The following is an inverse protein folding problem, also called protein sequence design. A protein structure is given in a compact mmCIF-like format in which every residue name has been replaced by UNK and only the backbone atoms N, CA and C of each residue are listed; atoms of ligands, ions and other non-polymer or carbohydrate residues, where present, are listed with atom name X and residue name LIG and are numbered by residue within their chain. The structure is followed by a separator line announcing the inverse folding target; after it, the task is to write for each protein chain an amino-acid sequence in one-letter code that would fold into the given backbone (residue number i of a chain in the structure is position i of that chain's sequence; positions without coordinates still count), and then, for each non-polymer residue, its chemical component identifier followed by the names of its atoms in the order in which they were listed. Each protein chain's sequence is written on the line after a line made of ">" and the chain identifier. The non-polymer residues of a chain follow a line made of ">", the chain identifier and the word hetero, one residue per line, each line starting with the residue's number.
data_IF_843890194437
#
_entry.id   IF_843890194437
#
_cell.length_a   1.000
_cell.length_b   1.000
_cell.length_c   1.000
_cell.angle_alpha   90.00
_cell.angle_beta   90.00
_cell.angle_gamma   90.00
#
_symmetry.space_group_name_H-M   'P 1'
#
loop_
_entity.id
_entity.type
_entity.pdbx_description
1 polymer ?
#
# COMPACT_ATOMS: atom_id res chain seq x y z
N UNK A 1 -69.98 -28.15 -31.30
CA UNK A 1 -70.47 -27.42 -32.50
C UNK A 1 -69.76 -26.50 -32.64
N UNK A 2 -69.12 -26.53 -34.03
CA UNK A 2 -69.26 -26.27 -35.39
C UNK A 2 -68.50 -24.64 -35.54
N UNK A 3 -68.24 -24.63 -36.42
CA UNK A 3 -68.13 -25.42 -37.65
C UNK A 3 -66.70 -24.13 -38.74
N UNK A 4 -66.32 -24.83 -39.13
CA UNK A 4 -66.07 -24.39 -40.74
C UNK A 4 -65.22 -23.31 -41.28
N UNK A 5 -64.10 -23.18 -41.87
CA UNK A 5 -64.01 -22.91 -43.51
C UNK A 5 -63.42 -21.92 -44.17
N UNK A 6 -62.28 -22.08 -44.11
CA UNK A 6 -62.05 -22.20 -46.11
C UNK A 6 -61.55 -20.61 -46.37
N UNK A 7 -60.33 -20.59 -47.32
CA UNK A 7 -59.96 -19.68 -48.30
C UNK A 7 -58.27 -19.65 -48.47
N UNK A 8 -58.16 -20.71 -49.69
CA UNK A 8 -56.96 -20.24 -49.85
C UNK A 8 -56.64 -19.54 -51.22
N UNK A 9 -55.93 -18.78 -51.43
CA UNK A 9 -54.76 -18.24 -52.41
C UNK A 9 -53.59 -18.45 -52.42
N UNK A 10 -52.97 -19.19 -53.66
CA UNK A 10 -51.56 -19.34 -53.85
C UNK A 10 -51.01 -17.85 -54.71
N UNK A 11 -50.09 -17.68 -54.74
CA UNK A 11 -49.11 -16.86 -55.46
C UNK A 11 -48.12 -15.77 -54.84
N UNK A 12 -46.72 -15.54 -55.05
CA UNK A 12 -46.07 -15.59 -56.18
C UNK A 12 -44.51 -16.03 -55.96
N UNK A 13 -43.77 -16.66 -56.24
CA UNK A 13 -42.01 -16.46 -56.31
C UNK A 13 -41.58 -14.86 -56.27
N UNK A 14 -40.90 -14.72 -55.81
CA UNK A 14 -39.67 -13.59 -55.55
C UNK A 14 -38.53 -14.35 -55.08
N UNK A 15 -37.50 -15.13 -55.55
CA UNK A 15 -36.20 -15.41 -55.24
C UNK A 15 -35.47 -14.33 -55.31
N UNK A 16 -34.96 -13.58 -54.37
CA UNK A 16 -33.97 -12.62 -54.34
C UNK A 16 -32.47 -13.20 -53.99
N UNK A 17 -32.11 -13.38 -54.72
CA UNK A 17 -30.57 -13.65 -54.05
C UNK A 17 -30.47 -12.69 -53.67
N UNK A 18 -29.70 -12.58 -52.12
CA UNK A 18 -28.63 -11.89 -51.87
C UNK A 18 -27.04 -12.53 -51.60
N UNK A 19 -26.34 -12.30 -52.97
CA UNK A 19 -24.84 -12.78 -52.61
C UNK A 19 -24.66 -11.14 -51.45
N UNK A 20 -24.20 -11.64 -50.18
CA UNK A 20 -23.79 -10.98 -48.96
C UNK A 20 -22.72 -11.71 -48.34
N UNK A 21 -21.55 -12.10 -49.04
CA UNK A 21 -20.77 -12.67 -47.95
C UNK A 21 -20.31 -11.90 -46.75
N UNK A 22 -19.92 -12.19 -45.77
CA UNK A 22 -19.59 -11.22 -44.36
C UNK A 22 -18.21 -11.00 -44.59
N UNK A 23 -18.60 -9.88 -44.03
CA UNK A 23 -17.40 -8.78 -44.07
C UNK A 23 -16.74 -8.98 -43.28
N UNK A 24 -15.81 -9.26 -43.25
CA UNK A 24 -14.47 -10.04 -42.10
C UNK A 24 -13.40 -8.25 -41.91
N UNK A 25 -14.39 -7.60 -41.53
CA UNK A 25 -13.78 -6.59 -40.92
C UNK A 25 -14.18 -6.41 -39.18
N UNK A 26 -13.61 -6.92 -38.86
CA UNK A 26 -13.13 -7.28 -37.19
C UNK A 26 -12.02 -6.40 -36.64
N UNK A 27 -11.75 -5.42 -35.84
CA UNK A 27 -11.07 -4.24 -35.52
C UNK A 27 -9.69 -4.92 -35.31
N UNK A 28 -8.68 -5.76 -35.91
CA UNK A 28 -7.48 -5.91 -36.00
C UNK A 28 -6.88 -5.04 -34.92
N UNK A 29 -7.18 -3.43 -35.44
CA UNK A 29 -6.20 -2.53 -34.66
C UNK A 29 -6.51 -2.07 -33.61
N UNK A 30 -7.67 -1.94 -32.62
CA UNK A 30 -7.38 -1.44 -31.22
C UNK A 30 -7.23 -3.03 -30.59
N UNK A 31 -6.84 -4.14 -30.80
CA UNK A 31 -6.18 -5.23 -29.86
C UNK A 31 -4.60 -4.80 -29.61
N UNK A 32 -4.33 -4.93 -31.00
CA UNK A 32 -2.01 -4.27 -31.50
C UNK A 32 -2.49 -3.15 -30.19
N UNK A 33 -2.88 -2.00 -30.32
CA UNK A 33 -2.63 -0.56 -29.59
C UNK A 33 -2.99 -0.81 -28.03
N UNK A 34 -3.88 -2.00 -27.93
CA UNK A 34 -3.94 -1.66 -26.19
C UNK A 34 -2.83 -3.26 -25.68
N UNK A 35 -2.43 -4.24 -26.41
CA UNK A 35 -1.34 -4.76 -26.71
C UNK A 35 0.02 -4.00 -26.54
N UNK A 36 0.35 -3.11 -27.48
CA UNK A 36 1.50 -2.39 -27.22
C UNK A 36 1.34 -1.33 -25.82
N UNK A 37 0.24 -0.67 -25.41
CA UNK A 37 0.05 0.04 -24.28
C UNK A 37 0.49 -0.59 -23.12
N UNK A 38 -0.25 -2.09 -22.74
CA UNK A 38 0.22 -2.83 -21.89
C UNK A 38 1.75 -2.79 -21.82
N UNK A 39 2.44 -3.37 -23.26
CA UNK A 39 3.77 -3.65 -22.97
C UNK A 39 4.82 -2.61 -22.38
N UNK A 40 4.34 -0.80 -23.01
CA UNK A 40 5.26 -0.08 -22.72
C UNK A 40 4.46 0.20 -21.03
N UNK A 41 3.41 0.17 -20.62
CA UNK A 41 3.28 0.24 -18.82
C UNK A 41 3.99 -0.69 -18.41
N UNK A 42 4.15 -1.52 -19.02
CA UNK A 42 5.10 -2.91 -17.63
C UNK A 42 6.52 -2.65 -17.80
N UNK A 43 7.21 -1.94 -19.27
CA UNK A 43 8.79 -1.47 -19.28
C UNK A 43 8.96 -0.35 -18.79
N UNK A 44 7.79 0.91 -18.51
CA UNK A 44 7.65 1.79 -17.83
C UNK A 44 7.91 1.57 -15.83
N UNK A 45 7.33 0.66 -16.02
CA UNK A 45 6.56 -0.19 -14.71
C UNK A 45 8.30 -0.82 -14.12
N UNK A 46 8.91 -1.40 -14.45
CA UNK A 46 10.58 -2.16 -15.14
C UNK A 46 11.69 -1.39 -14.65
N UNK A 47 11.32 -0.17 -15.43
CA UNK A 47 12.46 1.04 -15.30
C UNK A 47 11.98 1.70 -14.36
N UNK A 48 10.82 2.33 -13.54
CA UNK A 48 10.79 2.85 -12.20
C UNK A 48 11.64 1.70 -11.44
N UNK A 49 11.16 0.36 -11.30
CA UNK A 49 11.65 -0.48 -10.01
C UNK A 49 13.12 -0.62 -9.92
N UNK A 50 13.62 -0.60 -11.12
CA UNK A 50 15.67 -0.89 -11.28
C UNK A 50 15.59 0.56 -10.86
N UNK A 51 15.20 1.84 -11.11
CA UNK A 51 15.71 3.19 -10.51
C UNK A 51 15.36 2.95 -8.93
N UNK A 52 14.17 2.45 -8.74
CA UNK A 52 13.88 2.66 -7.11
C UNK A 52 14.84 1.67 -6.28
N UNK A 53 15.45 0.57 -6.81
CA UNK A 53 16.27 -0.13 -6.65
C UNK A 53 17.56 0.19 -6.51
N UNK A 54 18.08 1.13 -7.50
CA UNK A 54 19.23 1.49 -6.73
C UNK A 54 19.23 2.99 -6.46
N UNK A 55 18.13 3.42 -6.37
CA UNK A 55 18.02 4.70 -5.42
C UNK A 55 18.47 4.02 -3.91
N UNK A 56 17.75 3.21 -3.54
CA UNK A 56 17.47 2.23 -2.62
C UNK A 56 19.44 1.76 -1.84
N UNK A 57 19.92 1.46 -2.92
CA UNK A 57 21.35 1.28 -2.50
C UNK A 57 21.97 2.36 -1.86
N UNK A 58 21.50 3.33 -2.70
CA UNK A 58 22.73 5.06 -2.06
C UNK A 58 21.72 5.34 -0.45
N UNK A 59 20.62 5.46 -0.59
CA UNK A 59 19.45 5.82 0.55
C UNK A 59 20.04 5.03 1.72
N UNK A 60 20.49 3.52 1.61
CA UNK A 60 20.45 3.02 2.77
C UNK A 60 22.15 2.54 2.83
N UNK A 61 22.85 2.66 2.28
CA UNK A 61 24.46 2.56 2.47
C UNK A 61 24.55 1.27 2.72
N UNK A 62 25.23 1.34 4.63
CA UNK A 62 25.28 -0.41 5.16
C UNK A 62 24.45 -1.32 5.45
N UNK A 63 22.99 -0.50 5.54
CA UNK A 63 22.17 -1.50 5.90
C UNK A 63 21.51 -1.79 4.45
N UNK A 64 22.04 -1.76 3.22
CA UNK A 64 21.10 -2.13 2.00
C UNK A 64 21.09 -3.86 1.84
N UNK A 65 22.28 -4.48 2.64
CA UNK A 65 21.80 -6.33 2.78
C UNK A 65 21.36 -6.65 3.14
N UNK A 66 20.56 -6.10 4.94
CA UNK A 66 19.84 -6.11 5.92
C UNK A 66 18.44 -5.74 4.62
N UNK A 67 18.04 -4.84 4.41
CA UNK A 67 17.11 -3.99 3.65
C UNK A 67 16.80 -4.99 2.56
N UNK A 68 17.42 -5.93 1.93
CA UNK A 68 17.63 -7.01 0.60
C UNK A 68 17.58 -7.69 1.30
N UNK A 69 17.81 -8.39 2.21
CA UNK A 69 17.36 -9.21 2.85
C UNK A 69 15.95 -9.68 3.38
N UNK A 70 15.25 -8.12 3.73
CA UNK A 70 13.46 -7.94 3.80
C UNK A 70 12.76 -8.34 2.74
N UNK A 71 13.83 -7.82 1.67
CA UNK A 71 12.69 -7.54 0.39
C UNK A 71 12.63 -9.02 0.01
N UNK A 72 13.63 -10.13 0.20
CA UNK A 72 13.91 -11.38 -0.49
C UNK A 72 12.72 -12.21 0.85
N UNK A 73 12.44 -11.72 1.99
CA UNK A 73 11.21 -12.57 2.90
C UNK A 73 10.27 -12.15 2.00
N UNK A 74 10.05 -10.61 1.81
CA UNK A 74 8.74 -9.97 1.43
C UNK A 74 7.66 -11.04 0.23
N UNK A 75 9.51 -11.01 -0.92
CA UNK A 75 8.58 -11.56 -1.98
C UNK A 75 8.83 -13.23 -2.14
N UNK A 76 9.16 -13.74 -1.14
CA UNK A 76 8.92 -15.16 -0.85
C UNK A 76 8.02 -15.24 0.35
N UNK A 77 8.46 -15.49 1.18
CA UNK A 77 7.21 -15.96 2.19
C UNK A 77 6.43 -15.20 2.68
N UNK A 78 6.60 -13.83 2.05
CA UNK A 78 5.39 -12.98 2.32
C UNK A 78 4.24 -13.05 1.56
N UNK A 79 4.68 -13.40 -0.38
CA UNK A 79 3.60 -13.39 -0.95
C UNK A 79 2.95 -15.23 -0.78
N UNK A 80 3.91 -16.15 -0.45
CA UNK A 80 3.42 -17.44 0.17
C UNK A 80 2.43 -17.03 1.09
N UNK A 81 2.84 -16.42 2.01
CA UNK A 81 1.47 -16.19 3.30
C UNK A 81 0.87 -15.14 3.28
N UNK A 82 0.56 -14.94 1.75
CA UNK A 82 -0.81 -14.21 0.88
C UNK A 82 -0.84 -12.68 2.20
N UNK A 83 0.24 -11.81 2.66
CA UNK A 83 0.55 -10.85 3.42
C UNK A 83 0.68 -10.15 2.04
N UNK A 84 1.49 -9.95 0.72
CA UNK A 84 1.57 -9.36 -0.30
C UNK A 84 1.09 -10.57 -1.29
N UNK A 85 0.34 -9.27 -2.22
CA UNK A 85 -0.02 -9.83 -3.93
C UNK A 85 0.71 -10.83 -4.50
N UNK A 86 0.15 -11.56 -5.40
CA UNK A 86 1.66 -12.43 -6.65
C UNK A 86 2.35 -10.99 -7.52
N UNK A 87 1.54 -9.71 -7.55
CA UNK A 87 1.65 -8.87 -8.47
C UNK A 87 3.22 -7.60 -7.77
N UNK A 88 2.69 -7.74 -6.20
CA UNK A 88 3.56 -6.61 -5.52
C UNK A 88 5.23 -6.86 -5.81
N UNK A 89 6.13 -8.16 -5.59
CA UNK A 89 7.27 -8.23 -6.19
C UNK A 89 7.67 -7.03 -7.21
N UNK A 90 6.78 -7.35 -8.44
CA UNK A 90 7.20 -6.83 -9.60
C UNK A 90 7.93 -5.21 -9.21
N UNK A 91 6.97 -4.43 -7.95
CA UNK A 91 7.37 -2.83 -7.89
C UNK A 91 7.61 -3.19 -6.05
N UNK A 92 8.26 -4.25 -5.67
CA UNK A 92 8.43 -4.20 -4.13
C UNK A 92 9.45 -2.73 -3.71
N UNK A 93 10.35 -2.43 -4.39
CA UNK A 93 11.19 -1.21 -3.74
C UNK A 93 10.36 0.26 -4.26
N UNK A 94 10.19 0.35 -5.75
CA UNK A 94 9.35 1.59 -5.84
C UNK A 94 8.04 1.65 -5.19
N UNK A 95 7.14 0.41 -4.73
CA UNK A 95 5.97 1.18 -4.53
C UNK A 95 5.88 0.79 -2.87
N UNK A 96 6.99 -0.30 -2.53
CA UNK A 96 6.54 -0.39 -0.94
C UNK A 96 7.82 -0.26 -0.04
N UNK A 97 8.82 -0.23 -0.46
CA UNK A 97 10.42 0.20 0.33
C UNK A 97 10.28 1.62 0.52
N UNK A 98 10.26 2.07 -1.02
CA UNK A 98 10.88 3.63 -0.92
C UNK A 98 9.75 4.10 -0.60
N UNK A 99 8.43 4.09 -0.65
CA UNK A 99 7.35 4.56 0.15
C UNK A 99 7.13 4.99 1.44
N UNK A 100 7.86 3.69 2.06
CA UNK A 100 8.02 3.47 4.03
C UNK A 100 8.97 4.14 3.84
N UNK A 101 10.16 4.35 3.06
CA UNK A 101 11.46 4.93 3.46
C UNK A 101 11.36 6.71 3.68
N UNK A 102 10.22 7.16 3.02
CA UNK A 102 9.43 8.36 2.58
C UNK A 102 9.71 8.84 4.61
N UNK A 103 9.38 8.07 5.45
CA UNK A 103 9.22 8.40 6.65
C UNK A 103 10.63 8.68 7.39
N UNK A 104 11.40 7.90 7.01
CA UNK A 104 12.86 8.57 7.39
C UNK A 104 13.14 9.96 7.63
N UNK A 105 12.70 10.93 6.56
CA UNK A 105 13.64 12.36 6.21
C UNK A 105 12.32 13.19 7.26
N UNK A 106 11.43 12.86 8.35
CA UNK A 106 10.36 12.93 9.42
C UNK A 106 10.10 12.33 10.90
N UNK A 107 10.88 11.52 10.67
CA UNK A 107 11.19 10.36 11.87
C UNK A 107 12.36 11.42 12.66
N UNK A 108 12.18 11.79 14.38
CA UNK A 108 13.36 12.66 15.03
C UNK A 108 14.23 11.19 15.13
N UNK A 109 15.59 11.33 15.46
CA UNK A 109 16.36 10.90 16.25
C UNK A 109 16.67 10.28 17.25
N UNK A 110 16.42 8.35 17.51
CA UNK A 110 16.11 8.39 18.87
C UNK A 110 15.14 7.77 20.00
N UNK A 111 14.38 8.04 19.01
CA UNK A 111 12.78 8.18 19.09
C UNK A 111 11.87 6.70 19.26
N UNK A 112 10.88 6.44 20.68
CA UNK A 112 10.12 5.25 20.46
C UNK A 112 9.18 5.26 19.16
N UNK A 113 9.40 4.02 18.62
CA UNK A 113 8.53 4.33 17.33
C UNK A 113 7.10 2.96 17.90
N UNK A 114 5.65 3.12 17.32
CA UNK A 114 5.07 2.08 17.18
C UNK A 114 4.22 1.98 15.83
N UNK A 115 4.45 1.01 15.14
CA UNK A 115 4.18 0.28 13.70
C UNK A 115 3.09 0.02 14.31
N UNK A 116 1.23 0.58 14.02
CA UNK A 116 0.00 -0.27 14.18
C UNK A 116 -0.45 -0.73 13.15
N UNK A 117 -0.38 -2.04 13.13
CA UNK A 117 -1.11 -2.58 12.17
C UNK A 117 -0.15 -2.94 11.27
N UNK A 118 0.88 -3.75 11.87
CA UNK A 118 2.49 -3.73 10.86
C UNK A 118 2.22 -4.45 10.06
N UNK A 119 1.24 -5.82 9.63
CA UNK A 119 1.29 -6.63 8.39
C UNK A 119 2.15 -7.58 8.08
N UNK A 120 2.78 -6.97 7.18
CA UNK A 120 4.42 -7.63 6.48
C UNK A 120 5.41 -6.93 6.78
N UNK A 121 5.21 -6.20 8.49
CA UNK A 121 6.33 -5.07 8.20
C UNK A 121 6.34 -4.28 7.92
N UNK A 122 5.91 -3.25 6.81
CA UNK A 122 5.27 -1.94 6.49
C UNK A 122 4.79 -0.90 7.05
N UNK A 123 5.13 0.05 7.88
CA UNK A 123 6.63 0.71 7.35
C UNK A 123 7.64 0.47 8.63
N UNK A 124 7.26 -0.70 9.45
CA UNK A 124 7.88 -0.27 10.38
C UNK A 124 9.41 -1.07 10.42
N UNK A 125 9.47 -2.44 9.58
CA UNK A 125 10.65 -3.15 9.46
C UNK A 125 11.68 -2.42 8.89
N UNK A 126 11.23 -1.15 7.79
CA UNK A 126 12.05 -0.47 6.77
C UNK A 126 12.37 0.64 7.65
N UNK A 127 11.95 1.11 8.32
CA UNK A 127 12.13 1.88 9.55
C UNK A 127 13.24 1.58 10.82
N UNK A 128 13.26 0.33 11.09
CA UNK A 128 13.93 -0.20 12.32
C UNK A 128 15.51 -0.51 11.13
N UNK A 129 15.51 -1.07 10.16
CA UNK A 129 16.61 -1.57 9.42
C UNK A 129 17.49 -0.27 9.18
N UNK A 130 16.99 0.92 8.72
CA UNK A 130 17.09 1.82 8.32
C UNK A 130 18.24 2.79 9.52
N UNK A 131 16.93 2.96 10.32
CA UNK A 131 17.56 3.70 11.71
C UNK A 131 17.64 2.97 12.79
N UNK A 132 18.74 2.41 12.82
CA UNK A 132 19.27 1.52 13.73
C UNK A 132 19.41 2.45 15.67
N UNK A 133 19.34 3.73 15.43
CA UNK A 133 18.98 4.39 16.25
C UNK A 133 17.72 4.23 17.15
N UNK A 134 16.56 3.87 16.23
CA UNK A 134 15.28 3.73 17.44
C UNK A 134 15.36 2.50 17.52
N UNK A 135 14.18 2.54 18.62
CA UNK A 135 13.46 1.57 19.27
C UNK A 135 11.77 1.37 18.45
N UNK A 136 11.50 0.08 17.90
CA UNK A 136 10.63 0.15 16.90
C UNK A 136 9.56 -1.07 17.98
N UNK A 137 8.36 -1.09 17.83
CA UNK A 137 7.21 -1.95 18.49
C UNK A 137 6.48 -1.96 17.24
N UNK A 138 6.30 -3.27 16.40
CA UNK A 138 5.40 -4.14 15.45
C UNK A 138 4.27 -4.34 16.19
N UNK A 139 3.12 -3.53 16.24
CA UNK A 139 1.62 -3.88 16.86
C UNK A 139 1.23 -4.89 15.46
N UNK A 140 0.58 -6.15 16.11
CA UNK A 140 -0.47 -6.46 14.72
C UNK A 140 -1.27 -7.28 15.75
N UNK A 141 -2.59 -7.37 14.84
CA UNK A 141 -3.76 -8.49 16.02
C UNK A 141 -3.67 -9.85 15.67
N UNK A 142 -3.27 -9.87 14.16
CA UNK A 142 -3.88 -11.18 13.25
C UNK A 142 -2.47 -12.33 13.74
N UNK A 143 -2.62 -13.44 14.48
CA UNK A 143 -1.62 -14.51 14.62
C UNK A 143 -0.61 -15.06 14.15
N UNK A 144 -1.23 -14.84 12.33
CA UNK A 144 -0.34 -15.48 10.85
C UNK A 144 0.42 -14.07 11.16
N UNK A 145 0.02 -12.83 10.99
CA UNK A 145 0.83 -11.53 10.20
C UNK A 145 1.99 -11.17 11.71
N UNK A 146 1.75 -11.96 12.70
CA UNK A 146 2.47 -11.44 14.12
C UNK A 146 3.87 -12.60 14.28
N UNK A 147 3.26 -14.27 13.86
CA UNK A 147 4.51 -14.72 13.93
C UNK A 147 5.20 -14.76 12.69
N UNK A 148 4.75 -14.39 11.23
CA UNK A 148 5.58 -13.60 10.39
C UNK A 148 6.26 -12.50 10.47
N UNK A 149 6.39 -11.86 11.40
CA UNK A 149 6.85 -10.31 11.75
C UNK A 149 7.94 -11.19 12.55
N UNK A 150 7.93 -11.88 13.64
CA UNK A 150 8.66 -12.47 14.67
C UNK A 150 10.04 -13.40 14.03
N UNK A 151 9.31 -14.24 13.09
CA UNK A 151 10.49 -14.58 11.88
C UNK A 151 11.43 -14.15 11.23
N UNK A 152 10.47 -12.86 10.41
CA UNK A 152 11.33 -11.80 9.87
C UNK A 152 11.92 -11.53 10.92
N UNK A 153 12.04 -10.80 11.88
CA UNK A 153 13.04 -9.74 12.90
C UNK A 153 13.99 -10.74 13.33
N UNK A 154 13.46 -11.94 13.79
CA UNK A 154 14.49 -12.80 14.29
C UNK A 154 15.55 -13.19 13.23
N UNK A 155 15.44 -13.59 11.77
CA UNK A 155 16.42 -13.80 10.74
C UNK A 155 16.43 -12.58 10.40
N UNK A 156 16.36 -11.46 10.60
CA UNK A 156 17.36 -10.18 10.16
C UNK A 156 18.25 -9.84 11.24
N UNK A 157 18.11 -10.46 12.47
CA UNK A 157 18.79 -10.25 13.87
C UNK A 157 18.17 -9.04 14.20
N UNK A 158 17.30 -8.12 14.11
CA UNK A 158 16.73 -7.42 15.11
C UNK A 158 16.20 -7.78 16.49
N UNK A 159 16.27 -8.09 16.76
CA UNK A 159 15.95 -8.86 18.33
C UNK A 159 15.84 -7.73 19.17
N UNK A 160 17.57 -7.00 19.47
CA UNK A 160 17.58 -6.11 20.13
C UNK A 160 17.25 -4.92 19.67
N UNK A 161 16.32 -4.54 18.57
CA UNK A 161 15.94 -2.94 18.60
C UNK A 161 14.35 -3.16 18.19
N UNK A 162 13.77 -4.55 17.82
CA UNK A 162 12.41 -4.51 17.04
C UNK A 162 11.75 -5.37 18.28
N UNK A 163 10.22 -5.08 19.09
CA UNK A 163 9.56 -5.61 19.98
C UNK A 163 8.09 -5.88 18.68
N UNK A 164 8.19 -7.25 18.52
CA UNK A 164 7.01 -7.52 18.00
C UNK A 164 5.65 -8.34 18.92
N UNK A 165 4.79 -7.45 18.98
CA UNK A 165 3.24 -7.09 20.06
C UNK A 165 2.37 -7.69 19.10
N UNK A 166 1.64 -8.99 19.89
CA UNK A 166 0.09 -9.22 19.47
C UNK A 166 -1.10 -8.44 19.95
N UNK A 167 -1.43 -7.34 19.41
CA UNK A 167 -2.89 -6.89 20.01
C UNK A 167 -3.70 -5.83 19.10
N UNK A 168 -4.70 -5.03 19.44
CA UNK A 168 -5.21 -4.09 18.75
C UNK A 168 -4.47 -2.59 19.70
N UNK A 169 -4.11 -1.31 18.69
CA UNK A 169 -4.19 -0.48 19.28
C UNK A 169 -5.19 0.57 20.43
N UNK A 170 -6.23 -0.60 20.45
CA UNK A 170 -7.02 0.31 21.50
C UNK A 170 -6.93 -0.19 23.02
N UNK A 171 -6.09 -1.55 22.91
CA UNK A 171 -6.17 -2.35 23.91
C UNK A 171 -4.68 -1.44 24.76
N UNK A 172 -3.73 -1.40 23.54
CA UNK A 172 -2.42 -0.65 24.16
C UNK A 172 -2.69 0.20 25.06
N UNK A 173 -1.29 0.80 26.14
CA UNK A 173 -1.49 1.72 27.12
C UNK A 173 -0.33 1.98 27.41
N UNK A 174 0.45 1.92 26.61
CA UNK A 174 2.29 2.63 26.22
C UNK A 174 1.66 4.00 25.86
N UNK A 175 2.89 4.59 25.58
CA UNK A 175 3.06 5.96 25.11
C UNK A 175 4.33 5.71 24.11
N UNK A 176 4.36 6.48 22.71
CA UNK A 176 5.32 6.69 22.13
C UNK A 176 5.50 7.60 21.64
N UNK A 177 7.05 8.18 21.21
CA UNK A 177 7.31 9.71 20.33
C UNK A 177 6.90 9.73 19.07
N UNK A 178 6.57 8.48 18.61
CA UNK A 178 5.80 8.36 16.53
C UNK A 178 5.42 7.10 17.04
N UNK A 179 4.02 7.13 16.53
CA UNK A 179 2.86 6.40 15.88
C UNK A 179 2.98 6.34 14.36
N UNK A 180 3.02 5.50 13.40
CA UNK A 180 3.11 5.34 12.34
C UNK A 180 2.03 3.75 11.87
N UNK A 181 1.61 4.28 10.68
CA UNK A 181 0.70 3.22 9.89
C UNK A 181 0.92 3.49 8.62
N UNK A 182 0.88 2.06 7.77
CA UNK A 182 0.14 2.44 6.40
C UNK A 182 -0.95 1.41 6.24
N UNK A 183 -1.92 1.80 5.44
CA UNK A 183 -3.14 1.12 5.05
C UNK A 183 -4.11 0.39 5.62
N UNK A 184 -4.31 0.87 7.10
CA UNK A 184 -4.83 -0.02 8.41
C UNK A 184 -6.42 0.70 8.10
N UNK A 185 -6.78 2.24 8.58
CA UNK A 185 -8.26 2.36 8.57
C UNK A 185 -8.44 4.33 7.77
N UNK A 186 -9.29 4.60 7.64
CA UNK A 186 -9.40 5.61 7.18
C UNK A 186 -9.23 6.83 8.62
N UNK A 187 -9.03 8.23 8.64
CA UNK A 187 -8.67 8.89 9.81
C UNK A 187 -9.60 8.93 10.90
N UNK A 188 -10.69 9.01 10.50
CA UNK A 188 -11.43 9.31 11.92
C UNK A 188 -11.55 8.47 12.90
N UNK A 189 -11.32 6.85 12.46
CA UNK A 189 -11.19 6.08 13.11
C UNK A 189 -9.66 5.81 13.51
N UNK A 190 -8.52 5.65 12.84
CA UNK A 190 -7.18 5.47 13.63
C UNK A 190 -6.93 6.55 13.97
N UNK A 191 -7.78 7.54 13.98
CA UNK A 191 -7.24 8.96 15.21
C UNK A 191 -7.75 8.60 16.72
N UNK A 192 -9.05 7.66 16.55
CA UNK A 192 -9.95 7.26 18.06
C UNK A 192 -8.79 6.12 18.27
N UNK A 193 -8.05 4.94 17.60
CA UNK A 193 -7.24 4.29 18.37
C UNK A 193 -6.11 4.96 18.71
N UNK A 194 -5.47 5.66 17.87
CA UNK A 194 -3.73 5.72 17.85
C UNK A 194 -3.59 7.39 19.29
N UNK A 195 -4.78 8.40 18.68
CA UNK A 195 -4.38 9.28 19.73
C UNK A 195 -4.21 9.28 21.34
N UNK A 196 -4.49 8.42 21.62
CA UNK A 196 -4.35 7.86 23.31
C UNK A 196 -2.59 7.27 23.35
N UNK A 197 -2.15 6.87 21.96
CA UNK A 197 -0.52 6.26 22.61
C UNK A 197 0.18 7.43 21.67
N UNK A 198 0.14 8.54 21.49
CA UNK A 198 1.19 9.51 21.28
C UNK A 198 0.95 11.01 21.81
N UNK A 199 -0.26 10.91 22.26
CA UNK A 199 -0.64 12.20 23.13
C UNK A 199 -0.21 12.26 24.23
N UNK A 200 0.30 13.91 25.16
CA UNK A 200 0.29 14.98 24.30
C UNK A 200 1.81 15.40 23.27
N UNK A 201 2.75 14.51 23.79
CA UNK A 201 4.22 15.07 23.28
C UNK A 201 4.29 14.39 21.85
N UNK A 202 3.88 13.11 21.89
CA UNK A 202 4.33 12.50 20.52
C UNK A 202 3.72 13.12 19.37
N UNK A 203 3.85 12.26 18.19
CA UNK A 203 2.93 12.10 16.73
C UNK A 203 2.37 10.83 15.84
N UNK A 204 1.16 11.41 15.62
CA UNK A 204 1.18 10.56 14.34
C UNK A 204 1.76 10.57 13.21
N UNK A 205 3.21 9.96 12.30
CA UNK A 205 3.14 9.86 10.52
C UNK A 205 2.35 8.98 10.35
N UNK A 206 1.59 9.26 9.38
CA UNK A 206 0.83 7.81 8.91
C UNK A 206 1.15 7.81 7.13
N UNK A 207 1.11 7.21 6.47
CA UNK A 207 1.45 7.08 5.34
C UNK A 207 -0.03 6.66 4.55
N UNK A 208 -0.19 7.62 3.28
CA UNK A 208 -1.50 7.86 3.01
C UNK A 208 -1.71 8.01 1.58
N UNK A 209 -3.19 7.81 0.84
CA UNK A 209 -2.62 7.74 -0.34
C UNK A 209 -3.06 8.97 -0.43
N UNK A 210 -4.13 9.15 -2.09
CA UNK A 210 -4.48 10.10 -2.61
C UNK A 210 -5.98 10.90 -1.87
N UNK A 211 -6.43 10.01 -1.56
CA UNK A 211 -7.92 10.40 -0.85
C UNK A 211 -8.00 10.83 0.45
N UNK A 212 -6.60 11.61 1.00
CA UNK A 212 -5.88 12.18 2.15
C UNK A 212 -6.68 13.63 2.47
N UNK A 213 -6.99 14.00 1.65
CA UNK A 213 -7.61 15.41 1.79
C UNK A 213 -9.21 15.34 1.88
N UNK A 214 -10.04 14.48 1.27
CA UNK A 214 -11.33 13.68 2.29
C UNK A 214 -11.08 13.16 3.40
N UNK A 215 -10.34 11.86 3.53
CA UNK A 215 -10.33 11.78 5.00
C UNK A 215 -10.14 13.36 6.24
N UNK A 216 -9.07 13.96 5.64
CA UNK A 216 -8.69 15.57 6.28
C UNK A 216 -10.17 16.10 6.88
N UNK A 217 -11.03 16.53 5.90
CA UNK A 217 -12.26 16.97 5.68
C UNK A 217 -13.38 16.32 6.54
N UNK A 218 -13.47 14.85 6.78
CA UNK A 218 -13.93 14.03 7.27
C UNK A 218 -13.76 14.03 9.09
N UNK A 219 -12.92 14.14 9.25
CA UNK A 219 -12.07 14.26 10.67
C UNK A 219 -11.70 15.77 11.12
N UNK A 220 -12.10 16.75 10.05
CA UNK A 220 -11.85 17.91 11.20
C UNK A 220 -12.41 17.90 12.14
N UNK A 221 -13.43 17.55 12.83
CA UNK A 221 -14.12 18.22 13.83
C UNK A 221 -13.71 17.44 15.12
N UNK A 222 -13.34 16.17 14.95
CA UNK A 222 -12.23 14.80 16.03
C UNK A 222 -10.55 16.22 16.26
N UNK A 223 -10.32 16.23 14.82
CA UNK A 223 -8.72 17.47 15.17
C UNK A 223 -9.14 18.68 16.01
N UNK A 224 -10.34 19.23 15.89
CA UNK A 224 -11.01 20.68 16.41
C UNK A 224 -11.27 20.39 17.77
N UNK A 225 -12.00 19.45 17.71
CA UNK A 225 -12.30 19.27 19.16
C UNK A 225 -10.92 18.53 20.56
N UNK A 226 -10.03 17.88 19.62
CA UNK A 226 -9.19 17.57 20.56
C UNK A 226 -7.75 17.86 20.77
N UNK A 227 -7.58 19.29 20.05
CA UNK A 227 -7.08 20.33 19.93
C UNK A 227 -6.01 20.13 19.66
N UNK A 228 -5.67 19.16 17.88
CA UNK A 228 -5.01 18.10 17.82
C UNK A 228 -4.44 19.52 15.95
N UNK A 229 -3.04 19.49 15.55
CA UNK A 229 -2.78 20.09 14.05
C UNK A 229 -2.80 19.46 13.43
N UNK A 230 -3.36 19.22 12.17
CA UNK A 230 -2.85 18.09 11.27
C UNK A 230 -2.43 18.54 10.19
N UNK A 231 -1.08 18.04 9.03
CA UNK A 231 -0.93 18.54 8.06
C UNK A 231 -0.04 17.42 7.17
N UNK A 232 -0.76 17.57 5.74
CA UNK A 232 0.00 16.51 4.73
C UNK A 232 1.20 16.94 4.60
N UNK A 233 2.06 16.04 4.52
CA UNK A 233 3.67 16.64 3.73
C UNK A 233 3.77 15.33 2.69
N UNK A 234 4.41 16.27 1.14
CA UNK A 234 4.44 15.05 0.50
C UNK A 234 6.19 15.13 0.37
N UNK A 235 6.63 14.14 0.49
CA UNK A 235 8.17 13.45 0.62
C UNK A 235 8.37 12.66 -0.51
N UNK A 236 9.30 12.63 -0.85
CA UNK A 236 10.10 11.68 -1.33
C UNK A 236 11.52 11.41 -1.02
N UNK A 237 11.44 9.55 -0.21
CA UNK A 237 12.86 9.03 -0.56
C UNK A 237 14.21 9.54 -1.19
N UNK A 238 14.11 9.71 -2.26
CA UNK A 238 14.73 9.73 -3.65
C UNK A 238 14.24 10.54 -4.47
N UNK A 239 14.54 11.77 -5.39
CA UNK A 239 14.62 12.08 -6.21
C UNK A 239 13.86 11.33 -7.89
N UNK A 240 14.45 9.91 -7.59
CA UNK A 240 13.47 9.28 -8.49
C UNK A 240 12.50 8.20 -8.38
N UNK A 241 12.00 8.59 -7.16
CA UNK A 241 10.53 8.01 -6.51
C UNK A 241 9.45 8.35 -6.70
N UNK A 242 8.11 7.88 -6.53
CA UNK A 242 7.23 8.53 -6.55
C UNK A 242 6.93 9.44 -4.85
N UNK A 243 6.47 10.45 -5.54
CA UNK A 243 6.07 10.88 -3.46
C UNK A 243 5.15 10.22 -2.84
N UNK A 244 5.67 10.18 -1.70
CA UNK A 244 5.07 9.60 -0.21
C UNK A 244 3.51 10.80 0.15
N UNK A 245 2.75 10.60 0.43
CA UNK A 245 1.89 11.38 1.00
C UNK A 245 2.10 10.92 2.22
N UNK A 246 2.32 11.51 3.74
CA UNK A 246 2.50 11.78 5.04
C UNK A 246 1.76 12.51 5.58
N UNK A 247 0.54 11.99 6.74
CA UNK A 247 -0.19 12.93 7.52
C UNK A 247 0.33 13.07 9.05
N UNK A 248 0.76 14.03 9.02
CA UNK A 248 1.66 14.31 10.40
C UNK A 248 0.16 15.12 11.34
N UNK A 249 -0.15 13.76 12.28
CA UNK A 249 -0.58 14.39 13.34
C UNK A 249 -0.59 14.89 14.89
N UNK A 250 -0.82 16.01 15.49
CA UNK A 250 0.31 16.44 16.74
C UNK A 250 -0.45 16.76 17.69
N UNK A 251 -0.16 17.46 19.06
CA UNK A 251 -1.08 18.25 19.76
C UNK A 251 -1.10 19.72 19.05
N UNK A 252 -1.65 20.87 18.93
CA UNK A 252 -1.90 22.35 18.45
C UNK A 252 -1.33 23.13 19.45
#
# INVERSE_FOLDING_TARGET
>A
MDDARHGAARRDDGRVERTGGPSDDAPHGVHASRERRVAQAREDDAGREQQAAQGARALFGDQFESMSGYVDILVGQGVEWGLLGPREPERIWSRHIMNCAALLEVIGEGVDVLDVGSGAGLPGLVIAIARPDLNVTLLEPLLRRFNFLKEAVDELGLDGQVLVERGRAEDLKQHFDVVTCRAVARLPKLLGWTMPLFLPDGELLALKGESIDEELADSADIIARNGLSAQVMQVRATPQVDVAHILRVQAG
#
